data_IF_349309081281
#
_entry.id   IF_349309081281
#
_cell.length_a   1.000
_cell.length_b   1.000
_cell.length_c   1.000
_cell.angle_alpha   90.00
_cell.angle_beta   90.00
_cell.angle_gamma   90.00
#
_symmetry.space_group_name_H-M   'P 1'
#
loop_
_entity.id
_entity.type
_entity.pdbx_description
1 polymer ?
#
# COMPACT_ATOMS: atom_id res chain seq x y z
N UNK A 1 -46.14 -19.02 -11.56
CA UNK A 1 -46.05 -19.70 -12.81
C UNK A 1 -44.64 -20.15 -13.51
N UNK A 2 -44.26 -21.11 -12.80
CA UNK A 2 -43.20 -22.17 -12.67
C UNK A 2 -42.43 -22.14 -13.66
N UNK A 3 -41.12 -22.29 -13.16
CA UNK A 3 -39.81 -22.33 -14.10
C UNK A 3 -39.53 -23.77 -13.77
N UNK A 4 -39.44 -24.51 -15.08
CA UNK A 4 -38.84 -26.10 -15.62
C UNK A 4 -37.58 -26.19 -15.09
N UNK A 5 -37.20 -26.28 -14.26
CA UNK A 5 -35.97 -27.50 -14.41
C UNK A 5 -35.53 -28.26 -15.45
N UNK A 6 -34.97 -27.80 -16.47
CA UNK A 6 -34.47 -29.32 -17.10
C UNK A 6 -32.80 -29.42 -16.75
N UNK A 7 -33.19 -30.72 -15.72
CA UNK A 7 -31.83 -31.32 -15.68
C UNK A 7 -31.51 -32.45 -16.69
N UNK A 8 -30.30 -31.84 -17.39
CA UNK A 8 -30.10 -32.52 -18.82
C UNK A 8 -29.39 -34.00 -18.39
N UNK A 9 -29.84 -34.71 -18.03
CA UNK A 9 -29.46 -36.42 -17.57
C UNK A 9 -28.22 -36.72 -18.81
N UNK A 10 -27.21 -36.32 -18.11
CA UNK A 10 -25.47 -36.99 -18.77
C UNK A 10 -25.86 -38.49 -18.88
N UNK A 11 -26.00 -38.74 -19.74
CA UNK A 11 -25.38 -40.11 -20.70
C UNK A 11 -23.91 -40.44 -20.17
N UNK A 12 -23.36 -41.20 -19.13
CA UNK A 12 -22.37 -41.52 -18.74
C UNK A 12 -21.75 -42.44 -20.14
N UNK A 13 -21.37 -42.23 -20.77
CA UNK A 13 -20.50 -42.88 -22.02
C UNK A 13 -19.28 -43.44 -21.26
N UNK A 14 -18.77 -45.06 -21.33
CA UNK A 14 -17.54 -45.52 -20.78
C UNK A 14 -16.31 -44.99 -21.18
N UNK A 15 -16.42 -43.98 -21.98
CA UNK A 15 -15.31 -43.45 -22.91
C UNK A 15 -14.89 -42.19 -22.09
N UNK A 16 -16.02 -41.42 -21.09
CA UNK A 16 -16.26 -40.48 -20.61
C UNK A 16 -15.45 -41.06 -18.86
N UNK A 17 -16.12 -42.23 -18.34
CA UNK A 17 -15.03 -42.61 -17.09
C UNK A 17 -13.81 -42.75 -17.35
N UNK A 18 -13.35 -43.52 -18.64
CA UNK A 18 -11.85 -44.12 -18.77
C UNK A 18 -10.88 -42.35 -18.44
N UNK A 19 -11.71 -41.57 -19.36
CA UNK A 19 -10.76 -40.31 -19.27
C UNK A 19 -10.76 -39.57 -18.47
N UNK A 20 -11.67 -39.52 -17.60
CA UNK A 20 -11.83 -39.09 -15.79
C UNK A 20 -10.97 -39.40 -15.19
N UNK A 21 -10.52 -41.10 -15.39
CA UNK A 21 -9.45 -41.85 -14.57
C UNK A 21 -8.06 -41.21 -14.61
N UNK A 22 -7.96 -41.30 -16.16
CA UNK A 22 -6.51 -40.93 -16.73
C UNK A 22 -6.39 -39.17 -16.42
N UNK A 23 -7.48 -38.11 -16.09
CA UNK A 23 -7.11 -37.18 -15.84
C UNK A 23 -6.64 -37.43 -14.20
N UNK A 24 -7.51 -38.42 -13.37
CA UNK A 24 -6.61 -37.82 -11.99
C UNK A 24 -5.82 -38.79 -12.09
N UNK A 25 -5.31 -39.50 -12.64
CA UNK A 25 -4.06 -40.03 -12.90
C UNK A 25 -2.83 -38.62 -12.61
N UNK A 26 -3.34 -38.49 -14.16
CA UNK A 26 -2.22 -37.24 -14.48
C UNK A 26 -2.00 -35.64 -13.68
N UNK A 27 -3.36 -35.40 -12.70
CA UNK A 27 -3.43 -34.73 -11.80
C UNK A 27 -2.33 -34.95 -10.90
N UNK A 28 -2.32 -36.12 -10.32
CA UNK A 28 -1.59 -36.93 -9.02
C UNK A 28 0.31 -36.85 -9.48
N UNK A 29 0.02 -37.36 -10.78
CA UNK A 29 1.29 -37.28 -11.42
C UNK A 29 1.90 -35.60 -11.18
N UNK A 30 1.33 -34.78 -12.10
CA UNK A 30 1.79 -33.35 -11.93
C UNK A 30 1.55 -32.79 -10.55
N UNK A 31 0.98 -32.95 -9.15
CA UNK A 31 0.87 -32.63 -7.87
C UNK A 31 2.27 -33.27 -7.26
N UNK A 32 2.76 -34.52 -7.58
CA UNK A 32 3.83 -35.08 -7.01
C UNK A 32 5.12 -34.87 -7.98
N UNK A 33 5.18 -34.74 -9.07
CA UNK A 33 6.30 -34.37 -9.98
C UNK A 33 7.03 -35.77 -10.20
N UNK A 34 6.05 -36.55 -10.78
CA UNK A 34 6.21 -38.12 -11.33
C UNK A 34 6.08 -37.70 -13.00
N UNK A 35 7.11 -37.46 -13.49
CA UNK A 35 7.56 -36.77 -14.51
C UNK A 35 7.75 -38.04 -15.70
N UNK A 36 7.86 -38.96 -14.76
CA UNK A 36 8.14 -40.64 -16.14
C UNK A 36 7.01 -41.15 -16.38
N UNK A 37 6.17 -41.33 -15.11
CA UNK A 37 4.92 -41.66 -15.17
C UNK A 37 4.02 -41.04 -15.83
N UNK A 38 4.03 -39.59 -16.23
CA UNK A 38 3.17 -38.81 -16.73
C UNK A 38 3.35 -38.36 -18.38
N UNK A 39 4.63 -38.69 -18.89
CA UNK A 39 5.25 -39.21 -19.67
C UNK A 39 4.79 -40.22 -19.89
N UNK A 40 4.99 -41.49 -19.66
CA UNK A 40 4.61 -43.16 -20.17
C UNK A 40 3.13 -43.04 -19.98
N UNK A 41 2.35 -42.71 -19.08
CA UNK A 41 0.96 -42.86 -19.65
C UNK A 41 0.62 -42.11 -20.71
N UNK A 42 0.96 -40.58 -20.93
CA UNK A 42 0.43 -39.50 -22.09
C UNK A 42 1.07 -41.09 -23.44
N UNK A 43 2.23 -41.39 -23.40
CA UNK A 43 2.91 -42.01 -24.74
C UNK A 43 2.08 -43.63 -24.80
N UNK A 44 1.72 -44.40 -23.74
CA UNK A 44 1.23 -45.49 -23.70
C UNK A 44 -0.28 -45.45 -23.92
N UNK A 45 -0.84 -44.94 -23.41
CA UNK A 45 -2.45 -44.27 -23.50
C UNK A 45 -3.12 -43.87 -24.73
N UNK A 46 -2.43 -42.88 -25.20
CA UNK A 46 -2.88 -42.00 -25.76
C UNK A 46 -2.12 -41.72 -26.72
N UNK A 47 -2.08 -42.49 -28.11
CA UNK A 47 -1.38 -42.60 -29.06
C UNK A 47 -2.36 -41.54 -30.35
N UNK A 48 -3.37 -41.14 -30.13
CA UNK A 48 -3.94 -40.01 -31.13
C UNK A 48 -3.49 -39.00 -30.73
N UNK A 49 -2.40 -38.06 -31.37
CA UNK A 49 -2.42 -36.36 -30.75
C UNK A 49 -3.63 -35.81 -30.74
N UNK A 50 -4.89 -35.82 -31.20
CA UNK A 50 -5.69 -34.89 -30.87
C UNK A 50 -6.32 -35.08 -29.61
N UNK A 51 -6.81 -36.49 -29.07
CA UNK A 51 -7.02 -37.24 -28.10
C UNK A 51 -5.84 -36.57 -26.50
N UNK A 52 -4.00 -36.34 -26.88
CA UNK A 52 -3.52 -36.34 -26.09
C UNK A 52 -3.61 -34.63 -25.67
N UNK A 53 -4.27 -34.31 -26.73
CA UNK A 53 -4.09 -32.40 -26.74
C UNK A 53 -5.66 -32.05 -25.97
N UNK A 54 -6.54 -33.16 -25.81
CA UNK A 54 -8.04 -33.01 -25.34
C UNK A 54 -7.30 -32.85 -24.00
N UNK A 55 -6.79 -34.47 -23.55
CA UNK A 55 -6.88 -34.66 -22.12
C UNK A 55 -5.80 -33.57 -21.45
N UNK A 56 -4.81 -32.84 -22.07
CA UNK A 56 -3.76 -32.21 -21.32
C UNK A 56 -4.69 -30.59 -21.25
N UNK A 57 -5.71 -30.07 -22.25
CA UNK A 57 -6.42 -28.77 -21.89
C UNK A 57 -7.28 -29.37 -20.87
N UNK A 58 -7.61 -30.43 -20.09
CA UNK A 58 -8.64 -30.77 -19.38
C UNK A 58 -8.05 -29.70 -18.33
N UNK A 59 -9.29 -29.05 -17.58
CA UNK A 59 -8.92 -28.10 -16.32
C UNK A 59 -9.72 -28.91 -15.38
N UNK A 60 -8.44 -28.07 -13.84
CA UNK A 60 -9.37 -28.63 -12.56
C UNK A 60 -10.56 -27.49 -12.24
N UNK A 61 -10.78 -27.53 -11.08
CA UNK A 61 -12.54 -26.96 -10.42
C UNK A 61 -11.78 -25.58 -10.54
N UNK A 62 -11.16 -25.32 -10.50
CA UNK A 62 -9.88 -23.52 -10.45
C UNK A 62 -9.29 -23.47 -11.30
N UNK A 63 -9.96 -24.49 -12.72
CA UNK A 63 -9.72 -24.12 -14.10
C UNK A 63 -7.43 -24.00 -14.15
N UNK A 64 -7.23 -24.57 -13.27
CA UNK A 64 -6.04 -25.17 -13.40
C UNK A 64 -5.60 -25.66 -14.56
N UNK A 65 -4.86 -25.69 -15.37
CA UNK A 65 -4.17 -26.88 -16.37
C UNK A 65 -3.03 -27.72 -15.64
N UNK A 66 -2.42 -28.22 -15.66
CA UNK A 66 -1.65 -29.44 -15.70
C UNK A 66 -0.27 -28.46 -15.75
N UNK A 67 0.32 -27.65 -16.70
CA UNK A 67 0.98 -26.63 -16.01
C UNK A 67 0.77 -25.57 -14.85
N UNK A 68 -0.24 -25.39 -14.72
CA UNK A 68 -0.53 -24.48 -13.47
C UNK A 68 -0.43 -25.56 -11.81
N UNK A 69 -0.54 -26.84 -12.21
CA UNK A 69 -0.28 -27.77 -10.96
C UNK A 69 1.03 -27.80 -10.72
N UNK A 70 1.75 -28.58 -11.92
CA UNK A 70 3.03 -28.38 -11.49
C UNK A 70 3.58 -27.04 -11.36
N UNK A 71 3.78 -26.23 -12.20
CA UNK A 71 4.03 -25.42 -11.48
C UNK A 71 3.97 -24.53 -10.03
N UNK A 72 3.20 -24.72 -9.75
CA UNK A 72 2.60 -24.31 -8.29
C UNK A 72 3.04 -25.44 -7.12
N UNK A 73 3.74 -26.92 -8.00
CA UNK A 73 4.09 -27.75 -6.68
C UNK A 73 5.50 -27.60 -6.84
N UNK A 74 6.27 -26.38 -7.89
CA UNK A 74 7.77 -26.41 -7.82
C UNK A 74 8.31 -27.55 -9.10
N UNK A 75 7.38 -28.44 -9.91
CA UNK A 75 7.91 -29.41 -10.61
C UNK A 75 8.23 -28.62 -12.54
N UNK A 76 9.30 -27.83 -12.30
CA UNK A 76 9.77 -27.17 -13.90
C UNK A 76 9.83 -28.51 -14.64
N UNK A 77 10.56 -28.75 -14.55
CA UNK A 77 11.03 -30.05 -15.60
C UNK A 77 9.52 -30.96 -16.69
N UNK A 78 8.26 -31.23 -15.69
CA UNK A 78 7.47 -31.52 -15.80
C UNK A 78 6.90 -30.50 -16.31
N UNK A 79 6.33 -29.28 -15.87
CA UNK A 79 6.18 -28.41 -16.75
C UNK A 79 6.19 -27.95 -18.17
N UNK A 80 7.51 -28.04 -18.54
CA UNK A 80 8.61 -27.74 -19.17
C UNK A 80 8.25 -29.01 -20.47
N UNK A 81 7.83 -30.24 -20.14
CA UNK A 81 7.28 -31.35 -20.93
C UNK A 81 6.00 -31.00 -21.64
N UNK A 82 5.10 -30.64 -20.63
CA UNK A 82 3.53 -30.50 -20.87
C UNK A 82 3.80 -29.37 -22.19
N UNK A 83 4.45 -28.31 -21.78
CA UNK A 83 4.48 -27.65 -22.99
C UNK A 83 4.93 -27.77 -24.04
N UNK A 84 5.94 -28.56 -24.22
CA UNK A 84 6.39 -29.28 -25.46
C UNK A 84 5.26 -29.61 -26.28
N UNK A 85 4.50 -30.37 -25.78
CA UNK A 85 3.37 -31.38 -25.94
C UNK A 85 2.62 -30.03 -26.92
N UNK A 86 2.17 -29.39 -25.70
CA UNK A 86 0.98 -28.38 -25.97
C UNK A 86 1.20 -27.09 -25.45
N UNK A 87 1.70 -26.37 -25.92
CA UNK A 87 2.58 -25.00 -26.26
C UNK A 87 1.49 -23.64 -25.69
N UNK A 88 0.72 -23.92 -26.23
CA UNK A 88 -0.99 -23.45 -26.06
C UNK A 88 -1.35 -23.00 -24.53
N UNK A 89 -0.97 -24.17 -23.44
CA UNK A 89 -1.01 -24.05 -22.25
C UNK A 89 -0.45 -22.84 -21.28
N UNK A 90 0.57 -22.13 -21.98
CA UNK A 90 1.23 -21.36 -21.35
C UNK A 90 0.70 -20.02 -21.60
N UNK A 91 -0.65 -19.38 -22.13
CA UNK A 91 -1.17 -18.73 -21.97
C UNK A 91 -2.51 -18.82 -21.23
N UNK A 92 -2.98 -19.76 -21.15
CA UNK A 92 -4.30 -20.20 -19.97
C UNK A 92 -4.31 -19.62 -18.34
N UNK A 93 -4.91 -19.12 -18.54
CA UNK A 93 -5.60 -18.38 -17.40
C UNK A 93 -6.46 -19.36 -16.61
N UNK A 94 -5.74 -19.64 -15.12
CA UNK A 94 -6.67 -19.98 -13.91
C UNK A 94 -7.89 -19.20 -13.36
N UNK A 95 -8.60 -19.97 -12.51
CA UNK A 95 -9.82 -18.67 -12.43
C UNK A 95 -9.56 -17.91 -11.62
N UNK A 96 -8.19 -17.21 -10.99
CA UNK A 96 -7.87 -16.09 -10.58
C UNK A 96 -7.06 -15.26 -11.52
N UNK A 97 -7.38 -15.61 -13.33
CA UNK A 97 -6.96 -15.02 -13.78
C UNK A 97 -5.25 -14.96 -14.25
N UNK A 98 -4.31 -15.49 -13.20
CA UNK A 98 -3.16 -16.51 -13.39
C UNK A 98 -2.71 -17.18 -14.71
N UNK A 99 -1.58 -16.55 -15.08
CA UNK A 99 -1.14 -17.67 -16.39
C UNK A 99 0.16 -18.50 -14.86
N UNK A 100 0.29 -19.50 -15.78
CA UNK A 100 1.60 -20.94 -15.23
C UNK A 100 2.78 -19.72 -14.74
N UNK A 101 3.04 -18.10 -15.43
CA UNK A 101 4.24 -17.42 -14.97
C UNK A 101 3.65 -16.36 -13.91
N UNK A 102 2.25 -16.42 -13.37
CA UNK A 102 1.96 -15.37 -12.61
C UNK A 102 2.40 -16.72 -11.56
N UNK A 103 1.67 -17.65 -11.76
CA UNK A 103 1.90 -18.80 -10.07
C UNK A 103 3.46 -18.89 -9.91
N UNK A 104 4.75 -18.95 -11.34
CA UNK A 104 5.57 -19.23 -10.85
C UNK A 104 6.30 -17.91 -9.92
N UNK A 105 5.84 -16.69 -10.62
CA UNK A 105 5.84 -15.46 -9.67
C UNK A 105 5.82 -15.20 -8.30
N UNK A 106 4.57 -15.54 -7.99
CA UNK A 106 4.25 -16.11 -6.95
C UNK A 106 4.84 -16.80 -5.83
N UNK A 107 5.80 -18.08 -6.62
CA UNK A 107 6.43 -18.65 -5.83
C UNK A 107 8.15 -17.85 -5.41
N UNK A 108 8.67 -18.89 -4.38
CA UNK A 108 9.65 -18.43 -4.10
C UNK A 108 10.90 -19.09 -4.55
N UNK A 109 10.09 -20.04 -5.02
CA UNK A 109 11.12 -21.22 -6.25
C UNK A 109 12.03 -20.71 -7.43
N UNK A 110 13.29 -20.14 -6.90
CA UNK A 110 14.00 -20.42 -7.83
C UNK A 110 14.32 -19.70 -9.19
N UNK A 111 14.93 -18.67 -9.64
CA UNK A 111 15.41 -18.14 -11.36
C UNK A 111 14.90 -19.05 -12.39
N UNK A 112 15.30 -20.48 -12.13
CA UNK A 112 14.88 -21.73 -12.68
C UNK A 112 13.76 -21.79 -13.82
N UNK A 113 12.52 -21.95 -12.46
CA UNK A 113 11.30 -22.01 -13.13
C UNK A 113 10.96 -20.72 -14.35
N UNK A 114 10.89 -19.70 -13.45
CA UNK A 114 10.53 -17.86 -14.79
C UNK A 114 11.13 -18.34 -15.79
N UNK A 115 12.43 -18.65 -15.41
CA UNK A 115 13.74 -19.08 -17.03
C UNK A 115 12.89 -19.60 -17.92
N UNK A 116 12.71 -21.01 -16.91
CA UNK A 116 12.19 -22.29 -18.09
C UNK A 116 11.00 -21.54 -18.77
N UNK A 117 9.85 -21.17 -17.84
CA UNK A 117 8.94 -20.98 -18.92
C UNK A 117 9.01 -19.50 -20.11
N UNK A 118 10.21 -19.35 -19.59
CA UNK A 118 10.27 -18.23 -20.40
C UNK A 118 10.84 -18.29 -21.77
N UNK A 119 12.07 -19.82 -21.59
CA UNK A 119 12.64 -20.23 -22.74
C UNK A 119 11.14 -20.92 -23.31
N UNK A 120 10.54 -22.07 -23.21
CA UNK A 120 9.65 -22.22 -23.31
C UNK A 120 8.72 -21.35 -24.55
N UNK A 121 8.34 -20.09 -24.16
CA UNK A 121 7.76 -19.18 -24.25
C UNK A 121 8.49 -18.61 -25.73
N UNK A 122 9.88 -18.81 -25.82
CA UNK A 122 10.65 -18.43 -27.15
C UNK A 122 10.67 -19.42 -28.08
N UNK A 123 10.08 -20.64 -28.14
CA UNK A 123 10.57 -21.82 -29.19
C UNK A 123 12.05 -22.17 -29.35
N UNK A 124 11.99 -23.26 -29.99
CA UNK A 124 12.84 -23.42 -30.47
C UNK A 124 14.20 -22.59 -31.75
N UNK A 125 13.26 -22.15 -32.63
CA UNK A 125 13.50 -21.09 -33.53
C UNK A 125 13.48 -19.77 -33.32
N UNK A 126 14.83 -19.06 -33.50
CA UNK A 126 15.20 -17.29 -33.04
C UNK A 126 14.65 -16.54 -33.46
N UNK A 127 13.76 -16.68 -34.79
CA UNK A 127 13.38 -15.69 -35.73
C UNK A 127 12.17 -14.97 -35.72
N UNK A 128 10.92 -15.92 -34.93
CA UNK A 128 9.64 -15.21 -34.85
C UNK A 128 9.06 -15.64 -33.37
N UNK A 129 9.30 -16.08 -32.45
CA UNK A 129 8.53 -16.03 -31.48
C UNK A 129 9.12 -14.78 -30.23
N UNK A 130 9.45 -14.09 -30.49
CA UNK A 130 9.84 -13.23 -29.27
C UNK A 130 8.09 -12.07 -29.07
N UNK A 131 7.18 -12.22 -29.66
CA UNK A 131 5.87 -11.73 -29.46
C UNK A 131 5.26 -12.16 -28.67
N UNK A 132 5.45 -14.11 -28.89
CA UNK A 132 4.77 -14.85 -28.06
C UNK A 132 4.96 -14.13 -26.34
N UNK A 133 6.69 -13.97 -26.26
CA UNK A 133 6.86 -13.91 -24.96
C UNK A 133 6.69 -12.71 -23.84
N UNK A 134 6.94 -11.17 -25.11
CA UNK A 134 6.09 -10.33 -24.83
C UNK A 134 4.58 -10.23 -24.18
N UNK A 135 3.90 -11.13 -25.35
CA UNK A 135 2.33 -11.32 -24.99
C UNK A 135 2.16 -12.06 -22.97
N UNK A 136 2.84 -12.79 -23.06
CA UNK A 136 3.00 -13.67 -21.56
C UNK A 136 3.36 -12.74 -20.57
N UNK A 137 4.06 -12.07 -20.38
CA UNK A 137 4.95 -11.23 -19.65
C UNK A 137 4.32 -9.54 -19.71
N UNK A 138 2.79 -9.91 -20.29
CA UNK A 138 2.00 -8.20 -20.24
C UNK A 138 1.09 -8.60 -20.39
N UNK A 139 0.59 -10.29 -19.67
CA UNK A 139 -0.68 -10.57 -19.29
C UNK A 139 -1.00 -10.43 -18.17
N UNK A 140 -2.48 -10.15 -17.53
CA UNK A 140 -2.80 -9.58 -16.59
C UNK A 140 -3.81 -10.60 -15.95
N UNK A 141 -3.72 -10.52 -14.65
CA UNK A 141 -4.53 -11.80 -13.86
C UNK A 141 -6.02 -10.59 -13.61
N UNK A 142 -6.77 -11.33 -12.22
CA UNK A 142 -7.95 -10.40 -11.87
C UNK A 142 -7.83 -9.50 -11.98
N UNK A 143 -6.47 -9.07 -10.88
CA UNK A 143 -6.13 -7.95 -10.57
C UNK A 143 -5.51 -7.03 -11.10
N UNK A 144 -5.47 -7.22 -12.40
CA UNK A 144 -4.67 -6.42 -13.51
C UNK A 144 -3.27 -6.18 -13.15
N UNK A 145 -2.80 -7.50 -12.12
CA UNK A 145 -1.40 -7.81 -11.58
C UNK A 145 -0.89 -8.42 -12.99
N UNK A 146 0.72 -8.15 -13.09
CA UNK A 146 1.61 -8.82 -14.25
C UNK A 146 1.84 -9.76 -13.09
N UNK A 147 3.01 -10.70 -14.16
CA UNK A 147 3.89 -11.75 -13.25
C UNK A 147 4.63 -10.77 -12.30
N UNK A 148 5.29 -9.80 -12.94
CA UNK A 148 6.52 -8.93 -12.43
C UNK A 148 5.55 -7.99 -10.75
N UNK A 149 4.43 -7.92 -10.92
CA UNK A 149 3.53 -7.53 -9.59
C UNK A 149 3.27 -8.20 -9.29
N UNK A 150 3.23 -9.66 -9.08
CA UNK A 150 3.35 -10.86 -7.97
C UNK A 150 4.46 -10.66 -7.17
N UNK A 151 5.40 -11.01 -8.51
CA UNK A 151 7.13 -11.48 -8.20
C UNK A 151 7.52 -10.02 -6.83
N UNK A 152 6.99 -8.82 -6.80
CA UNK A 152 7.25 -7.90 -6.27
C UNK A 152 6.61 -7.67 -4.93
N UNK A 153 5.49 -8.42 -5.13
CA UNK A 153 4.50 -8.30 -4.00
C UNK A 153 4.89 -9.44 -2.80
N UNK A 154 5.27 -10.11 -3.47
CA UNK A 154 6.14 -12.10 -2.69
C UNK A 154 7.37 -11.49 -2.31
N UNK A 155 7.71 -10.55 -2.26
CA UNK A 155 9.33 -9.87 -2.53
C UNK A 155 10.39 -10.92 -2.79
N UNK A 156 10.03 -11.67 -4.29
CA UNK A 156 11.30 -12.51 -4.81
C UNK A 156 11.70 -10.88 -6.05
N UNK A 157 12.97 -10.59 -5.36
CA UNK A 157 13.53 -9.92 -6.40
C UNK A 157 14.54 -10.73 -7.86
N UNK A 158 15.15 -11.83 -7.33
CA UNK A 158 15.41 -12.78 -8.59
C UNK A 158 14.77 -12.10 -9.56
N UNK A 159 13.27 -13.12 -9.68
CA UNK A 159 12.58 -13.10 -10.39
C UNK A 159 12.29 -11.90 -10.96
N UNK A 160 11.95 -10.67 -10.73
CA UNK A 160 11.94 -9.31 -10.79
C UNK A 160 12.58 -8.89 -11.45
N UNK A 161 14.24 -9.26 -11.36
CA UNK A 161 15.15 -8.75 -12.70
C UNK A 161 15.21 -9.31 -13.44
N UNK A 162 15.03 -10.89 -13.37
CA UNK A 162 14.83 -11.57 -14.63
C UNK A 162 13.18 -11.13 -15.01
N UNK A 163 12.68 -11.00 -14.70
CA UNK A 163 11.53 -10.09 -15.47
C UNK A 163 11.67 -9.07 -16.25
N UNK A 164 11.95 -7.92 -15.66
CA UNK A 164 12.41 -6.84 -16.26
C UNK A 164 13.46 -7.03 -16.80
N UNK A 165 14.57 -7.83 -17.54
CA UNK A 165 15.33 -7.68 -17.94
C UNK A 165 14.95 -8.68 -19.60
N UNK A 166 13.44 -9.18 -19.08
CA UNK A 166 13.09 -9.88 -20.49
C UNK A 166 12.13 -8.79 -20.84
N UNK A 167 11.18 -8.19 -19.94
CA UNK A 167 10.51 -6.95 -20.56
C UNK A 167 10.53 -5.75 -19.76
N UNK A 168 11.20 -4.59 -20.22
CA UNK A 168 11.34 -3.52 -19.18
C UNK A 168 10.29 -2.83 -18.98
N UNK A 169 9.21 -2.94 -20.09
CA UNK A 169 8.31 -1.85 -19.81
C UNK A 169 7.01 -2.28 -19.34
N UNK A 170 7.03 -3.90 -18.62
CA UNK A 170 6.11 -4.04 -17.83
C UNK A 170 6.40 -3.62 -16.26
N UNK A 171 7.13 -2.84 -16.46
CA UNK A 171 7.69 -2.47 -14.63
C UNK A 171 7.07 -0.97 -14.91
N UNK A 172 6.12 -0.76 -15.60
CA UNK A 172 5.17 0.45 -15.85
C UNK A 172 3.60 0.39 -15.80
N UNK A 173 3.32 -0.81 -16.23
CA UNK A 173 1.89 -0.99 -16.27
C UNK A 173 1.51 -1.09 -14.74
N UNK A 174 0.24 -0.64 -14.59
CA UNK A 174 -0.42 -0.55 -13.45
C UNK A 174 -1.71 -1.49 -13.02
N UNK A 175 -1.93 -1.82 -11.90
CA UNK A 175 -2.99 -2.83 -11.36
C UNK A 175 -4.22 -2.53 -11.25
N UNK A 176 -5.23 -2.61 -10.66
CA UNK A 176 -6.39 -2.16 -10.02
C UNK A 176 -6.13 -1.09 -8.81
N UNK A 177 -5.36 -1.04 -8.75
CA UNK A 177 -4.80 -0.42 -7.30
C UNK A 177 -4.79 1.22 -8.29
N UNK A 178 -3.98 1.50 -9.46
CA UNK A 178 -3.54 1.92 -10.07
C UNK A 178 -1.45 1.83 -9.78
N UNK A 179 -1.36 0.78 -9.16
CA UNK A 179 0.26 0.65 -8.56
C UNK A 179 0.86 -0.25 -9.66
N UNK A 180 1.80 0.73 -9.95
CA UNK A 180 3.11 0.04 -11.05
C UNK A 180 4.09 -1.20 -10.35
N UNK A 181 5.18 -1.84 -11.12
CA UNK A 181 5.62 -2.73 -10.04
C UNK A 181 6.84 -1.39 -10.07
N UNK A 182 7.07 -0.48 -10.67
CA UNK A 182 7.95 0.56 -9.94
C UNK A 182 7.66 1.25 -8.86
N UNK A 183 5.96 1.40 -8.62
CA UNK A 183 5.94 2.07 -7.22
C UNK A 183 5.80 0.71 -6.03
N UNK A 184 5.57 -0.45 -6.49
CA UNK A 184 5.32 -1.43 -5.25
C UNK A 184 7.23 -1.57 -4.85
N UNK A 185 8.38 -1.60 -6.18
CA UNK A 185 9.65 -1.54 -5.77
C UNK A 185 10.44 -0.48 -5.01
N UNK A 186 9.24 1.02 -5.38
CA UNK A 186 9.60 1.82 -4.49
C UNK A 186 9.10 2.33 -3.01
N UNK A 187 8.10 1.39 -2.54
CA UNK A 187 7.59 1.54 -1.77
C UNK A 187 8.30 0.46 -0.33
N UNK A 188 8.70 -0.73 -1.31
CA UNK A 188 9.55 -1.77 -0.08
C UNK A 188 11.23 -1.01 -0.08
N UNK A 189 11.97 -0.20 -1.32
CA UNK A 189 12.82 0.19 -0.99
C UNK A 189 13.81 -0.45 -1.57
N UNK A 190 13.48 -1.08 -2.69
CA UNK A 190 14.48 -2.26 -3.54
C UNK A 190 15.24 -1.34 -4.45
N UNK A 191 16.53 -0.86 -4.38
CA UNK A 191 17.10 -0.05 -4.14
C UNK A 191 18.02 -0.89 -6.22
N UNK A 192 18.21 -1.89 -5.99
CA UNK A 192 18.90 -2.28 -7.26
C UNK A 192 17.73 -2.52 -8.14
N UNK A 193 16.39 -2.87 -8.39
CA UNK A 193 15.53 -3.47 -8.80
C UNK A 193 14.88 -1.36 -9.31
N UNK A 194 14.42 -0.83 -8.51
CA UNK A 194 14.37 1.06 -8.61
C UNK A 194 15.31 1.54 -10.28
N UNK A 195 16.74 1.08 -9.76
CA UNK A 195 17.64 1.34 -11.04
C UNK A 195 17.64 0.72 -12.04
N UNK A 196 17.30 -0.95 -12.04
CA UNK A 196 17.66 -1.13 -13.27
C UNK A 196 16.01 -0.78 -14.46
N UNK A 197 15.10 -0.69 -13.01
CA UNK A 197 13.30 0.16 -13.86
C UNK A 197 14.30 1.14 -14.43
N UNK A 198 14.83 1.96 -14.09
CA UNK A 198 15.38 3.54 -14.39
C UNK A 198 15.77 3.36 -16.12
N UNK A 199 16.90 2.32 -16.23
CA UNK A 199 18.11 2.48 -16.41
C UNK A 199 17.23 1.54 -17.70
N UNK A 200 16.78 0.61 -17.73
CA UNK A 200 15.68 0.09 -18.83
C UNK A 200 14.78 0.52 -19.16
N UNK A 201 13.42 1.13 -18.40
CA UNK A 201 11.96 0.82 -18.90
C UNK A 201 12.24 2.72 -18.79
N UNK A 202 12.96 3.55 -18.21
CA UNK A 202 12.07 4.89 -18.12
C UNK A 202 13.26 5.88 -19.47
N UNK A 203 13.04 6.17 -20.57
CA UNK A 203 13.63 6.59 -21.43
C UNK A 203 13.19 8.27 -21.13
N UNK A 204 13.83 9.49 -21.71
CA UNK A 204 13.32 11.09 -21.79
C UNK A 204 11.79 11.09 -21.91
N UNK A 205 11.19 11.43 -21.00
CA UNK A 205 9.69 12.17 -21.61
C UNK A 205 8.84 11.10 -20.82
N UNK A 206 9.10 9.64 -20.37
CA UNK A 206 8.21 8.41 -19.94
C UNK A 206 7.33 9.03 -19.11
N UNK A 207 6.10 9.18 -19.42
CA UNK A 207 4.83 9.40 -18.70
C UNK A 207 4.50 8.13 -17.83
N UNK A 208 4.71 8.95 -16.67
CA UNK A 208 4.51 7.41 -15.72
C UNK A 208 2.82 7.69 -14.99
N UNK A 209 2.21 6.66 -14.78
CA UNK A 209 0.87 5.86 -15.48
C UNK A 209 0.68 5.14 -13.75
N UNK A 210 -0.94 5.78 -13.14
CA UNK A 210 -1.11 5.52 -11.85
C UNK A 210 -1.07 6.27 -10.62
N UNK A 211 -0.80 5.47 -9.88
CA UNK A 211 -0.19 6.34 -8.68
C UNK A 211 1.79 6.68 -8.06
N UNK A 212 1.45 7.68 -8.16
CA UNK A 212 3.28 8.01 -8.32
C UNK A 212 4.27 7.52 -7.02
N UNK A 213 5.32 6.74 -7.67
CA UNK A 213 6.21 6.03 -7.38
C UNK A 213 7.04 6.45 -6.33
N UNK A 214 7.20 8.29 -6.09
CA UNK A 214 7.55 9.09 -5.27
C UNK A 214 6.73 8.89 -4.20
N UNK A 215 5.44 8.87 -4.01
CA UNK A 215 4.65 9.07 -2.71
C UNK A 215 4.57 7.57 -2.10
N UNK A 216 5.19 6.25 -3.33
CA UNK A 216 4.91 5.07 -2.55
C UNK A 216 6.58 4.82 -2.06
N UNK A 217 7.71 5.80 -2.69
CA UNK A 217 9.02 5.98 -1.35
C UNK A 217 8.43 6.77 -0.30
N UNK A 218 7.85 7.48 -0.17
CA UNK A 218 7.53 8.11 1.23
C UNK A 218 6.82 7.83 2.25
N UNK A 219 5.89 7.14 1.63
CA UNK A 219 4.97 5.92 2.37
C UNK A 219 5.89 5.03 2.90
N UNK A 220 6.25 4.46 2.09
CA UNK A 220 7.09 3.23 2.87
C UNK A 220 8.80 3.70 3.54
N UNK A 221 8.73 5.30 3.80
CA UNK A 221 9.90 5.55 4.43
C UNK A 221 11.60 5.62 4.10
N UNK A 222 11.44 5.22 2.76
CA UNK A 222 12.54 4.44 1.74
C UNK A 222 13.75 5.91 2.19
N UNK A 223 14.89 5.14 2.06
CA UNK A 223 16.24 5.62 2.01
C UNK A 223 16.56 6.63 0.91
N UNK A 224 17.34 7.88 1.46
CA UNK A 224 17.70 9.13 0.34
C UNK A 224 17.36 8.57 -1.06
N UNK A 225 18.32 7.43 -0.92
CA UNK A 225 18.98 6.98 -2.44
C UNK A 225 18.00 6.38 -3.24
N UNK A 226 16.96 6.08 -3.04
CA UNK A 226 15.59 5.69 -3.54
C UNK A 226 14.76 6.83 -4.30
N UNK A 227 14.61 7.67 -3.28
CA UNK A 227 14.11 8.86 -3.30
C UNK A 227 14.80 9.81 -4.30
N UNK A 228 15.65 9.91 -4.20
CA UNK A 228 16.86 10.79 -5.27
C UNK A 228 16.68 9.66 -6.77
N UNK A 229 16.64 8.82 -7.36
CA UNK A 229 16.31 7.94 -8.33
C UNK A 229 15.17 7.75 -8.59
N UNK A 230 14.20 7.86 -8.13
CA UNK A 230 12.99 7.88 -8.53
C UNK A 230 12.91 9.60 -8.69
N UNK A 231 13.38 10.40 -7.50
CA UNK A 231 12.45 12.24 -8.38
C UNK A 231 13.66 12.27 -9.46
N UNK A 232 14.14 11.43 -10.39
CA UNK A 232 14.57 11.78 -11.15
C UNK A 232 14.50 11.10 -12.68
N UNK A 233 12.93 10.43 -12.46
CA UNK A 233 12.72 9.84 -12.97
C UNK A 233 10.77 10.31 -13.55
N UNK A 234 10.84 11.12 -12.66
CA UNK A 234 9.20 11.87 -12.60
C UNK A 234 9.79 13.62 -13.14
N UNK A 235 9.51 13.69 -14.16
CA UNK A 235 9.55 15.23 -14.62
C UNK A 235 8.76 16.23 -14.01
N UNK A 236 7.49 16.07 -13.32
CA UNK A 236 6.80 16.97 -13.02
C UNK A 236 6.48 16.79 -11.41
N UNK A 237 7.39 16.29 -10.18
CA UNK A 237 7.13 16.32 -8.70
C UNK A 237 6.49 17.23 -8.40
N UNK A 238 6.75 18.32 -8.69
CA UNK A 238 6.41 19.09 -8.17
C UNK A 238 4.59 19.75 -8.18
N UNK A 239 4.02 19.27 -9.37
CA UNK A 239 2.92 19.32 -9.62
C UNK A 239 2.03 17.85 -8.99
N UNK A 240 2.63 16.83 -8.71
CA UNK A 240 2.28 15.47 -7.78
C UNK A 240 1.24 15.82 -6.88
N UNK A 241 0.03 15.29 -6.84
CA UNK A 241 -0.75 15.32 -5.26
C UNK A 241 -1.55 14.18 -5.31
N UNK A 242 -1.58 13.24 -4.59
CA UNK A 242 -2.61 12.62 -4.32
C UNK A 242 -3.84 12.74 -4.49
N UNK A 243 -4.91 11.73 -4.17
CA UNK A 243 -6.37 11.87 -4.30
C UNK A 243 -6.96 12.67 -3.03
N UNK A 244 -6.09 12.71 -2.03
CA UNK A 244 -6.32 14.16 -0.83
C UNK A 244 -5.94 15.74 -1.39
N UNK A 245 -5.46 15.49 -2.33
CA UNK A 245 -4.70 16.91 -2.97
C UNK A 245 -3.35 17.14 -1.95
N UNK A 246 -2.80 16.25 -1.83
CA UNK A 246 -1.82 16.67 -0.67
C UNK A 246 -0.37 16.11 -1.92
N UNK A 247 0.49 17.70 -1.73
CA UNK A 247 1.97 16.86 -2.36
C UNK A 247 2.77 16.11 -1.53
N UNK A 248 3.90 15.41 -2.03
CA UNK A 248 4.85 14.99 -1.44
C UNK A 248 5.14 15.04 0.14
N UNK A 249 5.71 16.54 -0.01
CA UNK A 249 6.18 17.59 1.44
C UNK A 249 4.84 17.14 2.70
N UNK A 250 3.71 17.15 2.40
CA UNK A 250 2.08 16.98 3.19
C UNK A 250 2.52 15.43 3.75
N UNK A 251 2.43 14.06 2.81
CA UNK A 251 2.44 12.73 3.30
C UNK A 251 3.67 13.01 3.88
N UNK A 252 5.35 13.03 3.53
CA UNK A 252 6.39 13.01 4.27
C UNK A 252 5.83 13.50 5.95
N UNK A 253 5.25 15.09 5.68
CA UNK A 253 5.11 15.51 7.24
C UNK A 253 3.85 14.80 8.17
N UNK A 254 2.96 14.23 7.45
CA UNK A 254 1.94 13.92 8.03
C UNK A 254 2.59 12.15 8.82
N UNK A 255 3.02 11.35 8.45
CA UNK A 255 3.88 10.11 8.66
C UNK A 255 4.94 10.19 9.23
N UNK A 256 5.86 11.34 9.65
CA UNK A 256 6.79 11.73 10.52
C UNK A 256 8.13 11.64 10.10
N UNK A 257 8.40 11.25 8.31
CA UNK A 257 9.38 10.97 7.90
C UNK A 257 10.40 11.89 7.96
N UNK A 258 11.19 12.03 8.42
CA UNK A 258 11.97 13.29 8.75
C UNK A 258 13.01 13.45 7.18
N UNK A 259 13.69 12.11 7.27
CA UNK A 259 14.95 12.30 6.13
C UNK A 259 14.18 12.50 4.50
N UNK A 260 12.75 11.92 4.66
CA UNK A 260 11.60 12.45 3.36
C UNK A 260 11.84 14.06 3.40
N UNK A 261 10.94 14.44 4.66
CA UNK A 261 11.07 16.11 4.52
C UNK A 261 12.50 16.68 4.47
N UNK A 262 13.75 15.95 5.08
CA UNK A 262 14.89 16.90 4.28
C UNK A 262 14.79 16.59 2.93
N UNK A 263 14.62 15.98 2.42
CA UNK A 263 14.88 15.65 0.67
C UNK A 263 14.30 16.68 -0.20
N UNK A 264 12.53 16.49 0.46
CA UNK A 264 12.17 16.99 0.05
C UNK A 264 11.92 18.56 0.34
N UNK A 265 12.28 19.38 1.46
CA UNK A 265 12.51 20.66 1.62
C UNK A 265 13.40 21.17 1.05
N UNK A 266 14.00 21.04 0.47
CA UNK A 266 15.21 21.28 -0.87
C UNK A 266 14.32 22.08 -1.70
N UNK A 267 13.47 21.63 -2.13
CA UNK A 267 11.99 22.12 -3.01
C UNK A 267 11.19 23.12 -2.37
N UNK A 268 11.57 24.26 -1.80
CA UNK A 268 10.56 25.24 -1.01
C UNK A 268 8.87 25.66 -1.54
N UNK A 269 9.02 25.75 -2.96
CA UNK A 269 7.90 25.86 -3.40
C UNK A 269 6.30 25.14 -2.91
N UNK A 270 6.26 23.76 -2.60
CA UNK A 270 5.70 22.62 -1.80
C UNK A 270 5.37 23.04 -0.54
N UNK A 271 5.50 23.71 0.16
CA UNK A 271 5.53 23.83 1.45
C UNK A 271 4.25 25.18 1.66
N UNK A 272 3.97 25.67 0.63
CA UNK A 272 2.88 26.86 0.56
C UNK A 272 1.44 25.95 -0.12
N UNK A 273 1.24 25.10 -0.51
CA UNK A 273 -0.06 24.30 -0.97
C UNK A 273 -0.31 24.05 -0.32
N UNK A 274 -1.79 24.16 -0.35
CA UNK A 274 -2.90 23.61 0.66
C UNK A 274 -3.43 22.09 -0.29
N UNK A 275 -3.57 21.29 1.00
CA UNK A 275 -4.22 19.97 0.29
C UNK A 275 -5.74 20.28 0.26
N UNK A 276 -6.72 19.55 -0.11
CA UNK A 276 -8.34 19.82 0.05
C UNK A 276 -8.72 19.58 1.09
N UNK A 277 -8.09 19.42 2.54
CA UNK A 277 -8.82 19.68 3.98
C UNK A 277 -8.36 21.27 3.72
N UNK A 278 -7.69 21.95 3.29
CA UNK A 278 -6.99 23.72 3.15
C UNK A 278 -6.09 23.48 4.08
N UNK A 279 -4.89 22.08 4.49
CA UNK A 279 -3.78 22.19 5.52
C UNK A 279 -2.71 22.37 4.53
N UNK A 280 -1.70 23.41 5.16
CA UNK A 280 -0.60 23.16 4.94
C UNK A 280 0.68 21.93 5.58
N UNK A 281 1.59 21.56 4.73
CA UNK A 281 2.55 20.73 5.15
C UNK A 281 2.76 20.39 6.87
N UNK A 282 3.31 21.90 6.91
CA UNK A 282 2.88 21.90 9.07
C UNK A 282 1.90 22.11 9.49
N UNK A 283 0.97 21.98 8.83
CA UNK A 283 -0.38 21.62 9.13
C UNK A 283 -0.53 20.08 9.87
N UNK A 284 -0.44 19.46 8.82
CA UNK A 284 -0.20 17.96 9.02
C UNK A 284 0.96 17.30 9.74
N UNK A 285 2.06 18.27 10.04
CA UNK A 285 2.77 17.86 10.96
C UNK A 285 2.70 17.73 12.31
N UNK A 286 1.78 18.92 12.72
CA UNK A 286 1.24 19.39 13.59
C UNK A 286 0.14 19.02 14.16
N UNK A 287 -0.60 18.13 13.30
CA UNK A 287 -2.00 17.71 13.52
C UNK A 287 -1.77 16.07 14.13
N UNK A 288 -0.28 15.27 14.22
CA UNK A 288 0.57 14.61 14.28
C UNK A 288 1.17 14.34 15.29
N UNK A 289 1.73 15.47 15.90
CA UNK A 289 2.48 15.52 17.22
C UNK A 289 4.33 15.89 16.72
N UNK A 290 4.13 15.61 15.31
CA UNK A 290 5.54 15.49 14.74
C UNK A 290 6.82 16.51 14.84
N UNK A 291 7.14 16.69 16.17
CA UNK A 291 7.99 18.24 16.70
C UNK A 291 9.25 18.46 15.65
N UNK A 292 10.42 17.23 15.65
CA UNK A 292 11.58 17.18 14.67
C UNK A 292 11.13 17.66 13.04
N UNK A 293 9.92 17.08 12.47
CA UNK A 293 9.06 17.46 11.18
C UNK A 293 8.76 19.35 11.70
N UNK A 294 8.24 19.64 12.51
CA UNK A 294 7.90 21.11 12.50
C UNK A 294 9.11 21.84 12.23
N UNK A 295 10.20 21.40 13.26
CA UNK A 295 11.56 22.19 13.83
C UNK A 295 12.39 22.15 11.81
N UNK A 296 12.24 21.08 11.05
CA UNK A 296 12.82 20.84 10.43
C UNK A 296 12.48 21.88 9.09
N UNK A 297 11.01 21.65 8.91
CA UNK A 297 9.85 22.59 8.32
C UNK A 297 10.61 23.99 8.41
N UNK A 298 10.22 24.63 9.53
CA UNK A 298 10.52 25.94 9.86
C UNK A 298 12.41 26.18 9.91
N UNK A 299 12.95 25.29 9.56
CA UNK A 299 14.46 25.73 9.56
C UNK A 299 14.86 25.94 7.90
N UNK A 300 13.32 25.44 7.22
CA UNK A 300 13.96 25.87 5.94
C UNK A 300 12.73 26.84 5.10
N UNK A 301 11.86 27.15 5.79
CA UNK A 301 10.80 27.85 5.49
C UNK A 301 9.90 28.50 7.11
N UNK A 302 10.73 29.27 7.00
CA UNK A 302 10.47 30.19 8.68
C UNK A 302 9.36 30.71 8.52
N UNK A 303 9.13 31.24 7.52
CA UNK A 303 7.55 32.15 7.10
C UNK A 303 6.06 30.92 7.23
N UNK A 304 6.40 29.45 6.84
CA UNK A 304 5.53 28.21 7.38
C UNK A 304 4.90 28.97 8.79
N UNK A 305 5.66 29.14 9.94
CA UNK A 305 4.75 29.70 11.25
C UNK A 305 3.64 30.52 10.98
N UNK A 306 3.34 31.42 10.31
CA UNK A 306 2.38 32.36 9.86
C UNK A 306 1.47 31.56 8.93
N UNK A 307 1.38 30.93 8.52
CA UNK A 307 0.49 30.03 7.65
C UNK A 307 -0.80 29.93 8.06
N UNK A 308 -1.75 29.86 7.72
CA UNK A 308 -3.10 29.42 8.14
C UNK A 308 -4.19 28.85 7.42
N UNK A 309 -4.19 27.47 7.76
CA UNK A 309 -4.89 26.72 6.98
C UNK A 309 -6.49 27.15 6.60
N UNK A 310 -7.41 26.45 6.21
CA UNK A 310 -8.92 27.09 5.62
C UNK A 310 -9.92 26.90 6.72
N UNK A 311 -9.67 26.68 7.49
CA UNK A 311 -10.19 27.07 9.05
C UNK A 311 -9.83 28.08 10.21
N UNK A 312 -9.03 29.59 9.39
CA UNK A 312 -7.99 30.16 9.80
C UNK A 312 -7.59 29.40 11.41
N UNK A 313 -7.04 28.53 10.98
CA UNK A 313 -6.08 27.74 12.14
C UNK A 313 -4.61 27.63 11.97
N UNK A 314 -4.44 28.00 13.07
CA UNK A 314 -2.61 27.87 12.89
C UNK A 314 -1.81 26.70 13.48
N UNK A 315 -0.65 26.21 13.35
CA UNK A 315 0.03 25.42 13.61
C UNK A 315 -0.51 24.87 14.98
N UNK A 316 -0.25 25.88 16.07
CA UNK A 316 -1.04 25.70 17.20
C UNK A 316 -2.31 25.48 17.89
N UNK A 317 -3.21 25.80 17.05
CA UNK A 317 -4.43 25.20 17.22
C UNK A 317 -4.97 24.02 16.46
N UNK A 318 -4.21 23.70 15.19
CA UNK A 318 -4.20 22.08 15.09
C UNK A 318 -4.09 21.21 15.98
N UNK A 319 -2.40 21.49 16.87
CA UNK A 319 -1.91 20.87 17.75
C UNK A 319 -2.66 20.71 18.99
N UNK A 320 -3.16 21.56 19.51
CA UNK A 320 -3.98 21.77 20.28
C UNK A 320 -5.86 20.75 20.05
N UNK A 321 -6.07 21.45 18.98
CA UNK A 321 -7.44 20.53 18.28
C UNK A 321 -6.86 18.86 18.32
N UNK A 322 -5.85 18.38 18.42
CA UNK A 322 -5.50 16.39 18.12
C UNK A 322 -4.71 16.07 19.43
N UNK A 323 -4.56 17.20 20.25
CA UNK A 323 -4.18 16.73 21.50
C UNK A 323 -2.49 16.25 21.52
N UNK A 324 -1.47 17.32 20.90
CA UNK A 324 -0.54 16.54 20.57
C UNK A 324 0.16 17.37 21.64
N UNK A 325 0.30 16.86 22.63
CA UNK A 325 1.02 17.35 23.95
C UNK A 325 2.30 17.74 24.03
N UNK A 326 3.01 16.98 22.94
CA UNK A 326 4.74 17.13 22.93
C UNK A 326 4.70 18.38 22.26
N UNK A 327 4.33 18.59 21.46
CA UNK A 327 4.17 19.43 20.71
C UNK A 327 3.65 21.02 20.83
N UNK A 328 2.77 20.81 21.44
CA UNK A 328 2.07 22.13 22.74
C UNK A 328 2.87 22.49 23.83
N UNK A 329 3.62 21.34 24.51
CA UNK A 329 4.72 21.86 25.29
C UNK A 329 5.99 22.38 24.52
N UNK A 330 6.45 22.54 23.36
CA UNK A 330 7.61 22.23 22.82
C UNK A 330 7.15 24.29 22.05
N UNK A 331 5.63 24.47 21.55
CA UNK A 331 5.64 25.89 21.22
C UNK A 331 5.35 26.82 22.54
N UNK A 332 4.98 26.29 23.31
CA UNK A 332 4.94 27.52 24.89
C UNK A 332 6.46 27.45 25.23
N UNK A 333 7.31 26.21 25.19
CA UNK A 333 8.47 26.73 25.67
C UNK A 333 9.42 27.69 24.85
N UNK A 334 9.05 28.00 23.90
CA UNK A 334 9.55 29.02 22.71
C UNK A 334 9.00 29.90 23.08
N UNK A 335 9.34 31.40 23.15
CA UNK A 335 9.25 32.57 22.81
C UNK A 335 9.05 33.11 20.85
N UNK A 336 9.57 32.22 20.43
CA UNK A 336 9.34 32.93 18.77
C UNK A 336 7.43 32.37 18.64
N UNK A 337 6.94 31.48 19.47
CA UNK A 337 5.64 30.89 19.23
C UNK A 337 4.66 31.58 19.75
N UNK A 338 5.04 32.65 20.62
CA UNK A 338 4.08 33.70 21.57
C UNK A 338 3.04 34.10 20.72
N UNK A 339 3.42 34.70 19.54
CA UNK A 339 2.20 35.37 18.59
C UNK A 339 1.06 34.24 18.61
N UNK A 340 1.37 33.16 18.72
CA UNK A 340 0.50 31.91 18.40
C UNK A 340 -0.82 32.17 19.38
N UNK A 341 -0.51 31.69 20.17
CA UNK A 341 -1.29 31.15 21.56
C UNK A 341 -2.88 31.44 22.19
N UNK A 342 -2.83 32.96 21.76
CA UNK A 342 -4.24 33.85 21.50
C UNK A 342 -5.00 33.96 20.32
N UNK A 343 -3.96 33.79 19.12
CA UNK A 343 -4.97 33.94 18.27
C UNK A 343 -6.26 33.26 17.72
N UNK A 344 -7.03 33.61 17.24
CA UNK A 344 -8.63 32.93 16.78
C UNK A 344 -8.86 32.48 15.21
N UNK A 345 -9.05 31.13 15.53
CA UNK A 345 -9.63 30.58 14.24
C UNK A 345 -11.01 31.96 13.62
N UNK A 346 -11.47 30.92 12.54
CA UNK A 346 -12.65 31.39 12.08
C UNK A 346 -13.76 31.53 12.17
N UNK A 347 -13.95 30.89 13.69
CA UNK A 347 -15.20 30.57 14.61
C UNK A 347 -14.68 31.21 16.11
N UNK A 348 -13.85 32.38 15.86
CA UNK A 348 -13.28 33.00 17.54
C UNK A 348 -12.73 32.19 18.01
N UNK A 349 -12.36 30.70 18.23
CA UNK A 349 -11.76 29.75 19.12
C UNK A 349 -10.44 30.16 19.24
N UNK A 350 -9.48 30.43 20.06
CA UNK A 350 -8.29 30.00 20.39
C UNK A 350 -7.78 28.80 20.78
N UNK A 351 -6.02 28.29 20.72
CA UNK A 351 -5.82 26.85 20.36
C UNK A 351 -6.84 26.52 22.20
N UNK A 352 -6.20 26.96 23.50
CA UNK A 352 -7.11 26.38 24.13
C UNK A 352 -9.04 26.28 24.37
N UNK A 353 -9.24 27.08 23.23
CA UNK A 353 -10.74 26.49 23.18
C UNK A 353 -10.91 25.26 22.51
N UNK A 354 -9.96 24.81 21.20
CA UNK A 354 -10.25 23.40 20.72
C UNK A 354 -9.56 22.45 21.66
N UNK A 355 -8.44 22.98 22.25
CA UNK A 355 -8.49 21.68 23.44
C UNK A 355 -8.99 21.38 24.48
N UNK A 356 -10.09 22.08 24.88
CA UNK A 356 -11.11 21.85 26.38
C UNK A 356 -12.17 21.34 25.23
N UNK A 357 -12.68 22.06 23.22
CA UNK A 357 -13.76 21.14 22.82
C UNK A 357 -13.56 19.72 22.66
N UNK A 358 -12.25 19.31 22.18
CA UNK A 358 -12.12 18.18 21.84
C UNK A 358 -11.07 17.16 22.85
N UNK A 359 -11.80 17.48 24.17
CA UNK A 359 -11.12 16.71 25.52
C UNK A 359 -9.61 16.47 25.24
N UNK A 360 -8.83 17.18 25.13
CA UNK A 360 -7.66 17.01 25.71
C UNK A 360 -7.26 17.40 27.17
N UNK A 361 -7.25 17.17 27.75
CA UNK A 361 -7.20 17.45 29.21
C UNK A 361 -5.03 17.71 29.70
N UNK A 362 -4.24 16.90 29.32
CA UNK A 362 -3.10 17.24 29.38
C UNK A 362 -2.31 18.44 28.67
N UNK A 363 -3.09 18.68 27.01
CA UNK A 363 -3.06 19.92 26.71
C UNK A 363 -3.88 21.56 27.26
N UNK A 364 -4.44 21.22 27.53
CA UNK A 364 -5.25 22.33 28.52
C UNK A 364 -4.53 22.53 30.11
N UNK A 365 -4.27 21.58 30.60
CA UNK A 365 -3.22 21.37 31.70
C UNK A 365 -1.95 22.47 31.67
N UNK A 366 -1.31 21.90 30.25
CA UNK A 366 -0.29 22.45 30.01
C UNK A 366 -0.41 24.39 29.53
N UNK A 367 -1.52 24.80 28.81
CA UNK A 367 -2.20 26.03 28.80
C UNK A 367 -2.31 26.59 30.17
N UNK A 368 -3.28 26.04 30.38
CA UNK A 368 -3.45 26.76 32.08
C UNK A 368 -2.01 27.15 32.92
N UNK A 369 -0.84 26.34 33.41
CA UNK A 369 0.33 26.77 33.06
C UNK A 369 1.16 27.65 33.42
N UNK A 370 0.55 28.20 32.07
CA UNK A 370 1.40 29.42 30.88
C UNK A 370 0.61 30.61 31.10
N UNK A 371 1.28 31.50 31.85
CA UNK A 371 1.13 32.98 32.14
C UNK A 371 0.58 33.38 30.94
N UNK A 372 0.97 33.32 29.45
CA UNK A 372 0.35 34.30 28.21
C UNK A 372 -0.75 33.45 28.02
N UNK A 373 -1.57 32.90 28.09
CA UNK A 373 -2.81 32.47 27.87
C UNK A 373 -3.82 33.66 28.51
N UNK A 374 -4.71 33.57 27.79
CA UNK A 374 -5.63 34.72 28.20
C UNK A 374 -6.81 33.62 28.25
N UNK A 375 -7.80 33.22 29.38
CA UNK A 375 -8.94 33.19 29.26
C UNK A 375 -10.06 33.70 29.39
N UNK A 376 -9.80 35.25 29.04
CA UNK A 376 -10.80 35.36 28.81
C UNK A 376 -11.36 35.74 27.43
N UNK A 377 -10.71 35.51 26.26
CA UNK A 377 -11.05 35.26 25.05
C UNK A 377 -12.57 34.49 24.74
N UNK A 378 -13.27 35.16 24.13
CA UNK A 378 -14.58 34.85 23.57
C UNK A 378 -14.90 34.21 21.93
N UNK A 379 -15.26 33.15 22.34
CA UNK A 379 -15.06 32.93 20.42
C UNK A 379 -16.56 33.50 20.00
N UNK A 380 -16.67 32.94 18.90
CA UNK A 380 -18.40 33.85 18.31
C UNK A 380 -19.53 33.05 18.55
N UNK A 381 -19.59 32.19 19.37
CA UNK A 381 -20.52 31.80 20.27
C UNK A 381 -20.56 32.30 21.58
N UNK A 382 -20.25 33.74 21.97
CA UNK A 382 -20.01 34.29 23.26
C UNK A 382 -19.12 33.61 24.80
N UNK A 383 -18.54 32.33 24.63
CA UNK A 383 -18.57 31.62 25.59
C UNK A 383 -16.65 31.98 25.43
N UNK A 384 -16.30 31.33 26.93
CA UNK A 384 -14.69 31.62 27.00
C UNK A 384 -14.24 29.88 26.88
N UNK A 385 -12.94 29.56 26.47
CA UNK A 385 -12.69 28.33 26.66
C UNK A 385 -12.79 27.78 28.35
N UNK A 386 -13.32 28.32 29.44
CA UNK A 386 -13.77 27.38 30.46
C UNK A 386 -14.79 27.29 30.52
N UNK A 387 -15.72 28.07 29.92
CA UNK A 387 -17.38 28.09 29.90
C UNK A 387 -17.66 26.41 29.19
N UNK A 388 -16.59 26.03 28.20
CA UNK A 388 -16.97 25.07 27.10
C UNK A 388 -16.62 23.63 27.74
N UNK A 389 -18.12 23.46 28.98
CA UNK A 389 -18.34 22.48 29.02
C UNK A 389 -18.93 20.99 28.30
N UNK A 390 -19.39 20.07 28.63
CA UNK A 390 -19.99 19.29 28.08
C UNK A 390 -21.44 19.21 27.44
N UNK A 391 -21.73 20.71 26.81
CA UNK A 391 -22.79 21.10 26.20
C UNK A 391 -22.34 21.04 24.72
N UNK A 392 -21.57 20.52 24.56
CA UNK A 392 -21.25 20.13 22.85
C UNK A 392 -21.55 18.83 22.57
N UNK A 393 -22.00 17.52 23.28
CA UNK A 393 -22.23 16.39 23.41
C UNK A 393 -23.93 16.95 22.68
N UNK A 394 -24.49 17.75 22.23
CA UNK A 394 -26.32 18.20 22.13
C UNK A 394 -26.06 18.47 20.07
N UNK A 395 -25.43 18.76 20.08
CA UNK A 395 -24.92 19.03 18.51
C UNK A 395 -23.98 18.04 17.34
N UNK A 396 -23.36 17.21 18.29
CA UNK A 396 -22.51 15.91 17.29
C UNK A 396 -23.41 14.62 17.35
N UNK A 397 -23.77 14.72 18.37
CA UNK A 397 -25.10 13.19 18.69
C UNK A 397 -26.10 12.99 17.84
N UNK A 398 -26.65 13.96 16.64
CA UNK A 398 -27.25 13.70 15.54
C UNK A 398 -26.91 13.07 14.44
N UNK A 399 -25.13 12.87 14.49
CA UNK A 399 -24.72 12.23 13.26
C UNK A 399 -23.92 10.99 14.14
N UNK A 400 -24.26 9.58 13.79
CA UNK A 400 -24.30 8.10 14.86
C UNK A 400 -24.71 8.42 15.75
N UNK A 401 -26.03 7.76 15.67
CA UNK A 401 -26.49 6.64 16.76
C UNK A 401 -25.51 6.10 17.37
N UNK A 402 -25.51 6.14 18.70
CA UNK A 402 -25.66 5.07 19.97
C UNK A 402 -25.56 6.15 21.12
N UNK A 403 -26.68 5.60 21.93
CA UNK A 403 -26.91 6.13 23.34
C UNK A 403 -25.64 6.26 24.41
N UNK A 404 -25.40 7.08 24.95
CA UNK A 404 -24.82 7.64 26.48
C UNK A 404 -24.78 6.70 27.59
N UNK A 405 -24.07 6.13 27.81
CA UNK A 405 -23.89 5.69 29.27
C UNK A 405 -22.43 5.84 29.96
N UNK A 406 -22.56 6.90 30.85
CA UNK A 406 -21.49 6.70 31.93
C UNK A 406 -21.43 6.09 32.69
N UNK A 407 -20.11 5.39 32.68
CA UNK A 407 -19.50 4.76 33.97
C UNK A 407 -17.91 5.10 34.33
N UNK A 408 -17.62 5.94 35.16
CA UNK A 408 -15.89 5.78 35.92
C UNK A 408 -15.58 4.70 36.30
N UNK A 409 -14.27 4.63 36.20
CA UNK A 409 -13.32 3.40 37.11
C UNK A 409 -13.09 2.28 36.23
N UNK A 410 -11.79 2.06 36.30
CA UNK A 410 -10.60 1.04 36.10
C UNK A 410 -10.21 0.62 34.71
N UNK A 411 -8.68 0.29 35.09
CA UNK A 411 -8.28 -0.58 34.05
C UNK A 411 -8.37 -1.46 33.09
N UNK A 412 -7.72 -0.94 31.67
CA UNK A 412 -7.74 -2.20 31.26
C UNK A 412 -6.34 -1.91 30.09
N UNK A 413 -5.41 -2.13 31.43
CA UNK A 413 -3.95 -2.60 30.39
C UNK A 413 -4.25 -3.94 30.00
N UNK A 414 -3.75 -4.21 28.86
CA UNK A 414 -3.22 -5.74 28.20
C UNK A 414 -2.92 -5.24 26.52
N UNK A 415 -1.76 -6.00 26.02
CA UNK A 415 -1.03 -7.13 26.44
C UNK A 415 0.44 -7.06 25.33
N UNK A 416 1.66 -6.79 25.60
CA UNK A 416 2.63 -7.38 25.92
C UNK A 416 4.04 -7.47 26.78
N UNK A 417 3.85 -7.98 27.75
CA UNK A 417 5.09 -9.15 28.23
C UNK A 417 6.30 -8.45 29.16
N UNK A 418 5.81 -9.01 30.17
CA UNK A 418 7.09 -9.34 31.31
C UNK A 418 7.74 -8.39 32.75
N UNK A 419 7.11 -8.92 33.47
CA UNK A 419 8.38 -8.91 34.23
C UNK A 419 8.63 -8.42 36.05
N UNK A 420 7.36 -9.04 37.03
CA UNK A 420 7.45 -8.97 37.95
C UNK A 420 8.17 -7.57 39.20
N UNK A 421 7.19 -7.51 40.17
CA UNK A 421 7.78 -6.99 41.83
C UNK A 421 7.72 -5.89 42.60
N UNK A 422 6.62 -5.42 42.79
CA UNK A 422 6.28 -4.99 44.25
C UNK A 422 6.26 -3.64 44.79
N UNK A 423 5.50 -2.88 45.19
CA UNK A 423 5.00 -2.18 46.33
C UNK A 423 5.16 -0.94 46.74
N UNK A 424 4.13 0.05 46.46
CA UNK A 424 4.93 1.25 47.19
C UNK A 424 3.52 2.11 46.65
N UNK A 425 2.39 2.15 47.96
CA UNK A 425 1.65 3.31 48.09
C UNK A 425 1.56 4.39 48.11
N UNK A 426 1.43 5.29 47.39
CA UNK A 426 1.26 6.46 48.23
C UNK A 426 0.32 7.63 47.64
N UNK A 427 -0.88 7.70 48.88
CA UNK A 427 -2.08 9.09 48.60
C UNK A 427 -1.10 10.05 48.22
N UNK A 428 -1.48 11.00 47.39
CA UNK A 428 -1.82 12.65 48.27
C UNK A 428 -3.05 12.94 46.94
N UNK A 429 -4.02 13.87 48.48
CA UNK A 429 -4.70 14.58 48.35
C UNK A 429 -4.70 15.64 47.18
N UNK A 430 -5.98 15.75 46.26
CA UNK A 430 -6.42 17.41 45.62
C UNK A 430 -7.27 18.20 46.99
N UNK A 431 -7.06 19.27 46.96
CA UNK A 431 -7.45 20.19 47.28
C UNK A 431 -8.00 21.40 46.44
N UNK A 432 -8.97 21.69 46.30
CA UNK A 432 -10.15 22.93 45.41
C UNK A 432 -9.34 23.94 44.26
#
# INVERSE_FOLDING_TARGET
>A
MEAHHRTQDFEETDGDADNLRLYQQLYSYATRGNTNRFNDTIANELHDPNARVQLLSRRSPQNNTFVHIAVSSGHVELAAKILQEHKPLLLEKNFEGDTALHIAAKAEDIDTTTNTLLREARGTTNIENNADVLTLLRMKNNEENTALHEALIQGHQLVAKCLIEADPAVSLYTNKEQKSPLYLAAEQGLVEIVKLIKEKAVEKDTEIQGKSPLFAAILGRQKKEVLKIISNMEANILNLEDEKGRTPLHCAASIGYLEGVRFLGRRLKDSHRKDHYGNFPIHCASSKGHVDIVKELLRHCPDSMELRNSSDQNILHVAARCGEENLVKYFLKKVEFQMLINQKDNRGNTPLHLAKMYHHPKVVHLFILDRRINFKVLNDRGMTALDMSESTLETSASYHGVSLCYIYFYHIIDDHDFGYHNQGTSLFYLVC
#
